data_IF_094582151402
#
_entry.id   IF_094582151402
#
_cell.length_a   1.000
_cell.length_b   1.000
_cell.length_c   1.000
_cell.angle_alpha   90.00
_cell.angle_beta   90.00
_cell.angle_gamma   90.00
#
_symmetry.space_group_name_H-M   'P 1'
#
loop_
_entity.id
_entity.type
_entity.pdbx_description
1 polymer ?
#
# COMPACT_ATOMS: atom_id res chain seq x y z
N UNK A 1 2.68 0.73 -9.64
CA UNK A 1 3.83 0.93 -9.45
C UNK A 1 4.40 1.04 -7.73
N UNK A 2 5.59 0.51 -7.68
CA UNK A 2 5.96 -0.38 -6.55
C UNK A 2 7.69 0.06 -6.20
N UNK A 3 8.55 1.03 -5.28
CA UNK A 3 9.79 0.98 -5.25
C UNK A 3 10.03 -0.40 -3.87
N UNK A 4 11.15 -0.95 -4.20
CA UNK A 4 11.89 -1.59 -3.10
C UNK A 4 11.46 -3.75 -3.21
N UNK A 5 12.02 -3.74 -2.44
CA UNK A 5 11.67 -3.42 -0.70
C UNK A 5 12.02 -2.50 -0.43
N UNK A 6 11.93 -1.28 1.06
CA UNK A 6 12.24 -0.68 1.66
C UNK A 6 13.20 -1.19 3.17
N UNK A 7 14.12 -0.72 3.61
CA UNK A 7 14.16 -1.39 5.29
C UNK A 7 13.17 -0.15 5.71
N UNK A 8 12.23 -0.99 6.61
CA UNK A 8 11.03 -0.41 7.51
C UNK A 8 11.97 0.15 9.06
N UNK A 9 12.39 1.64 9.23
CA UNK A 9 12.72 1.84 10.20
C UNK A 9 12.12 2.39 11.17
N UNK A 10 12.71 1.86 12.70
CA UNK A 10 11.52 2.41 13.75
C UNK A 10 11.57 3.93 13.52
N UNK A 11 10.60 4.55 13.87
CA UNK A 11 9.56 6.01 13.26
C UNK A 11 9.69 6.16 12.15
N UNK A 12 9.62 5.66 10.83
CA UNK A 12 8.88 5.53 9.83
C UNK A 12 7.79 5.76 9.39
N UNK A 13 6.99 6.66 8.85
CA UNK A 13 5.22 7.01 8.58
C UNK A 13 4.66 6.91 7.21
N UNK A 14 4.43 5.60 6.99
CA UNK A 14 3.69 5.44 5.59
C UNK A 14 2.15 5.80 5.54
N UNK A 15 1.98 6.64 4.29
CA UNK A 15 0.77 7.40 3.86
C UNK A 15 0.49 6.51 2.84
N UNK A 16 -0.69 6.11 2.80
CA UNK A 16 -1.82 5.13 1.78
C UNK A 16 -2.98 6.57 1.63
N UNK A 17 -3.08 6.60 0.33
CA UNK A 17 -4.48 7.94 0.00
C UNK A 17 -4.91 7.80 -1.53
N UNK A 18 -6.18 7.70 -1.43
CA UNK A 18 -6.93 7.68 -3.19
C UNK A 18 -6.20 9.16 -3.64
N UNK A 19 -6.34 9.33 -4.65
CA UNK A 19 -6.51 10.43 -5.15
C UNK A 19 -7.24 11.59 -4.93
N UNK A 20 -8.24 11.46 -4.13
CA UNK A 20 -9.11 12.20 -3.62
C UNK A 20 -8.25 13.05 -2.47
N UNK A 21 -7.12 12.53 -1.60
CA UNK A 21 -6.46 13.39 -0.93
C UNK A 21 -5.65 14.43 -1.73
N UNK A 22 -4.51 13.54 -3.17
CA UNK A 22 -4.03 14.38 -4.00
C UNK A 22 -4.36 15.28 -4.40
N UNK A 23 -5.08 15.11 -5.14
CA UNK A 23 -5.51 16.22 -6.31
C UNK A 23 -6.14 17.27 -5.28
N UNK A 24 -6.21 17.80 -4.22
CA UNK A 24 -6.41 18.50 -2.92
C UNK A 24 -5.22 19.23 -2.35
N UNK A 25 -4.49 18.39 -1.41
CA UNK A 25 -3.29 18.83 -0.48
C UNK A 25 -1.79 18.31 -1.22
N UNK A 26 -0.64 19.04 -0.75
CA UNK A 26 0.29 19.33 -1.48
C UNK A 26 1.02 18.11 -1.01
N UNK A 27 2.25 17.52 -1.55
CA UNK A 27 2.67 16.71 -0.51
C UNK A 27 3.90 16.99 0.08
N UNK A 28 4.24 18.70 0.95
CA UNK A 28 5.00 19.08 1.54
C UNK A 28 4.10 19.15 2.53
N UNK A 29 2.77 20.20 2.47
CA UNK A 29 1.48 19.67 3.39
C UNK A 29 1.78 18.26 4.36
N UNK A 30 1.14 17.70 3.07
CA UNK A 30 0.89 16.02 3.55
C UNK A 30 2.29 15.58 4.42
N UNK A 31 3.46 15.97 4.16
CA UNK A 31 5.08 16.02 4.87
C UNK A 31 4.55 16.41 6.11
N UNK A 32 4.67 17.43 6.01
CA UNK A 32 4.19 18.29 7.83
C UNK A 32 3.75 17.35 8.59
N UNK A 33 2.31 17.46 8.25
CA UNK A 33 0.40 16.81 8.81
C UNK A 33 1.62 15.40 9.41
N UNK A 34 1.84 14.41 8.49
CA UNK A 34 1.89 13.00 8.45
C UNK A 34 3.47 12.95 9.77
N UNK A 35 4.08 13.80 9.95
CA UNK A 35 5.32 13.97 10.60
C UNK A 35 5.07 14.56 12.10
N UNK A 36 4.28 15.20 12.11
CA UNK A 36 4.17 15.86 13.45
C UNK A 36 2.97 15.57 14.61
N UNK A 37 2.25 14.74 13.94
CA UNK A 37 0.83 14.92 14.02
C UNK A 37 1.17 13.03 14.64
N UNK A 38 0.03 12.58 15.72
CA UNK A 38 0.13 11.41 15.78
C UNK A 38 -1.17 11.07 14.56
N UNK A 39 -0.95 9.38 14.29
CA UNK A 39 -1.48 8.97 13.03
C UNK A 39 -3.16 9.06 12.89
N UNK A 40 -3.80 9.42 14.25
CA UNK A 40 -5.24 9.62 14.15
C UNK A 40 -5.56 11.07 14.08
N UNK A 41 -4.64 11.86 14.86
CA UNK A 41 -4.92 13.60 14.29
C UNK A 41 -4.47 13.60 13.21
N UNK A 42 -3.59 13.08 12.52
CA UNK A 42 -3.23 13.90 10.85
C UNK A 42 -4.24 12.83 9.97
N UNK A 43 -4.14 11.57 9.93
CA UNK A 43 -5.84 11.18 9.12
C UNK A 43 -7.03 12.28 8.84
N UNK A 44 -7.29 12.39 10.49
CA UNK A 44 -8.86 13.52 10.57
C UNK A 44 -8.19 14.64 9.59
N UNK A 45 -6.84 15.07 10.32
CA UNK A 45 -6.67 16.88 9.40
C UNK A 45 -6.58 16.66 7.70
N UNK A 46 -5.81 15.61 7.56
CA UNK A 46 -5.76 15.34 6.09
C UNK A 46 -7.43 15.12 5.24
N UNK A 47 -7.70 14.30 5.64
CA UNK A 47 -9.23 14.53 5.34
C UNK A 47 -10.41 15.82 5.36
N UNK A 48 -10.19 16.25 6.43
CA UNK A 48 -10.49 17.98 7.15
C UNK A 48 -10.12 19.01 5.65
N UNK A 49 -9.08 18.73 5.95
CA UNK A 49 -8.11 19.85 4.57
C UNK A 49 -8.74 19.29 2.92
N UNK A 50 -8.42 18.29 2.85
CA UNK A 50 -9.42 17.98 1.44
C UNK A 50 -10.44 18.51 1.43
N UNK A 51 -11.77 18.32 2.33
CA UNK A 51 -12.78 18.76 2.14
C UNK A 51 -13.42 20.16 2.11
N UNK A 52 -12.23 20.99 3.19
CA UNK A 52 -12.64 22.40 3.25
C UNK A 52 -12.09 22.86 1.32
N UNK A 53 -11.13 22.37 1.21
CA UNK A 53 -10.85 22.46 -0.35
C UNK A 53 -12.01 22.48 -1.60
N UNK A 54 -12.93 21.51 -0.95
CA UNK A 54 -14.38 21.06 -1.73
C UNK A 54 -13.94 19.85 -2.40
N UNK A 55 -13.18 19.32 -2.00
CA UNK A 55 -13.12 17.77 -1.83
C UNK A 55 -14.65 16.83 -2.60
N UNK A 56 -14.45 16.97 -4.08
CA UNK A 56 -15.19 16.34 -5.00
C UNK A 56 -15.19 15.04 -5.25
N UNK A 57 -14.50 14.19 -4.38
CA UNK A 57 -14.59 12.63 -4.78
C UNK A 57 -14.45 11.76 -3.48
N UNK A 58 -14.20 10.63 -3.64
CA UNK A 58 -14.36 10.05 -2.03
C UNK A 58 -12.63 9.84 -1.34
N UNK A 59 -12.42 10.59 -0.37
CA UNK A 59 -11.31 10.72 0.19
C UNK A 59 -10.60 9.03 1.61
N UNK A 60 -10.16 8.92 1.29
CA UNK A 60 -9.45 7.55 2.15
C UNK A 60 -8.35 7.73 2.46
N UNK A 61 -7.73 7.92 3.77
CA UNK A 61 -6.39 7.80 4.10
C UNK A 61 -6.04 6.94 5.32
N UNK A 62 -5.10 6.25 4.94
CA UNK A 62 -4.35 5.24 5.88
C UNK A 62 -3.46 5.59 6.34
N UNK A 63 -2.57 6.33 7.85
CA UNK A 63 -1.44 6.46 8.26
C UNK A 63 -0.89 5.10 8.87
N UNK A 64 0.15 5.06 9.06
CA UNK A 64 0.78 3.95 9.77
C UNK A 64 2.76 4.43 10.32
N UNK A 65 2.72 4.30 11.43
CA UNK A 65 3.60 4.64 12.67
C UNK A 65 4.18 2.91 12.15
N UNK A 66 5.67 3.06 11.69
CA UNK A 66 6.60 1.85 12.36
C UNK A 66 7.17 2.33 13.44
N UNK A 67 6.27 1.53 14.65
CA UNK A 67 7.08 1.11 16.31
C UNK A 67 7.93 0.35 16.56
N UNK A 68 9.53 1.13 17.16
CA UNK A 68 10.50 0.47 17.19
C UNK A 68 10.56 -1.08 17.97
N UNK A 69 9.22 -1.30 18.64
CA UNK A 69 9.31 -2.85 19.08
C UNK A 69 9.17 -3.36 17.75
N UNK A 70 10.15 -3.88 17.36
CA UNK A 70 10.89 -5.35 16.20
C UNK A 70 9.43 -5.89 17.10
N UNK A 71 8.51 -6.17 16.46
CA UNK A 71 7.84 -7.89 16.46
C UNK A 71 8.97 -8.70 15.90
N UNK A 72 9.36 -8.78 16.89
CA UNK A 72 10.64 -10.26 16.47
C UNK A 72 10.43 -10.60 15.36
N UNK A 73 10.93 -10.10 14.43
CA UNK A 73 10.89 -10.44 12.83
C UNK A 73 11.38 -11.47 12.61
N UNK A 74 10.69 -12.50 13.37
CA UNK A 74 11.53 -13.97 13.14
C UNK A 74 11.68 -14.32 11.63
N UNK A 75 12.78 -14.18 11.89
CA UNK A 75 13.77 -13.64 10.83
C UNK A 75 13.32 -14.18 9.30
N UNK A 76 12.33 -13.53 8.29
CA UNK A 76 11.80 -14.02 7.19
C UNK A 76 12.72 -14.47 6.16
N UNK A 77 13.02 -16.29 6.73
CA UNK A 77 14.34 -16.81 5.79
C UNK A 77 13.29 -17.09 4.72
N UNK A 78 12.09 -16.21 4.36
CA UNK A 78 11.57 -16.97 2.92
C UNK A 78 12.05 -16.54 2.17
N UNK A 79 12.35 -17.58 1.07
CA UNK A 79 12.59 -16.51 -0.53
C UNK A 79 12.48 -15.26 -0.49
N UNK A 80 13.20 -14.26 -1.30
CA UNK A 80 12.58 -13.05 -1.54
C UNK A 80 10.87 -12.94 -2.17
N UNK A 81 10.52 -12.07 -1.87
CA UNK A 81 9.05 -11.94 -2.29
C UNK A 81 9.21 -11.80 -3.47
N UNK A 82 8.17 -12.67 -4.76
CA UNK A 82 8.32 -12.51 -5.93
C UNK A 82 7.30 -11.88 -6.33
N UNK A 83 7.44 -10.96 -7.07
CA UNK A 83 5.92 -9.94 -7.89
C UNK A 83 5.64 -10.39 -8.60
N UNK A 84 5.08 -10.75 -9.28
CA UNK A 84 3.42 -11.02 -10.75
C UNK A 84 4.09 -12.90 -10.85
N UNK A 85 4.27 -13.83 -9.71
CA UNK A 85 4.21 -14.77 -10.15
C UNK A 85 2.62 -15.28 -9.76
N UNK A 86 1.91 -16.06 -10.89
CA UNK A 86 0.97 -16.96 -10.42
C UNK A 86 1.19 -18.04 -9.59
N UNK A 87 0.57 -17.43 -8.33
CA UNK A 87 0.46 -19.10 -7.62
C UNK A 87 -0.15 -19.90 -8.07
N UNK A 88 0.19 -20.55 -9.32
CA UNK A 88 -0.70 -21.66 -10.03
C UNK A 88 -0.38 -22.82 -8.57
N UNK A 89 -1.18 -23.60 -8.03
CA UNK A 89 -0.90 -24.49 -7.10
C UNK A 89 -0.20 -25.57 -7.81
N UNK A 90 0.85 -26.25 -7.59
CA UNK A 90 1.00 -27.53 -8.46
C UNK A 90 0.44 -28.24 -9.08
N UNK A 91 0.01 -28.35 -10.42
CA UNK A 91 -0.78 -29.12 -10.92
C UNK A 91 -0.95 -30.93 -9.77
N UNK A 92 -2.00 -30.79 -9.01
CA UNK A 92 -2.59 -32.12 -8.57
C UNK A 92 -3.08 -32.83 -9.27
N UNK A 93 -2.13 -33.78 -10.09
CA UNK A 93 -2.72 -35.31 -11.01
C UNK A 93 -3.89 -35.53 -10.25
N UNK A 94 -5.47 -35.64 -10.77
CA UNK A 94 -5.90 -36.80 -9.98
C UNK A 94 -5.73 -37.65 -9.48
N UNK A 95 -6.50 -37.90 -8.23
CA UNK A 95 -6.47 -39.47 -7.75
C UNK A 95 -6.77 -40.64 -8.90
N UNK A 96 -7.98 -40.52 -9.44
CA UNK A 96 -7.98 -41.23 -10.47
C UNK A 96 -7.20 -41.77 -11.46
N UNK A 97 -6.32 -40.64 -11.87
CA UNK A 97 -5.19 -40.88 -12.79
C UNK A 97 -4.33 -42.30 -12.39
N UNK A 98 -3.78 -41.90 -11.47
CA UNK A 98 -2.80 -42.83 -10.55
C UNK A 98 -3.97 -44.76 -10.31
N UNK A 99 -5.13 -44.76 -10.06
CA UNK A 99 -5.82 -45.73 -9.76
C UNK A 99 -6.39 -46.48 -10.83
N UNK A 100 -6.10 -45.33 -12.45
CA UNK A 100 -5.91 -45.87 -13.39
C UNK A 100 -4.61 -46.75 -13.90
N UNK A 101 -3.49 -45.76 -13.30
CA UNK A 101 -2.05 -46.62 -13.55
C UNK A 101 -2.22 -47.85 -13.04
N UNK A 102 -2.52 -47.93 -11.67
CA UNK A 102 -2.39 -49.19 -10.78
C UNK A 102 -3.14 -50.10 -11.34
N UNK A 103 -4.30 -49.76 -11.73
CA UNK A 103 -5.53 -51.03 -12.12
C UNK A 103 -5.09 -51.77 -13.42
N UNK A 104 -4.30 -50.51 -14.45
CA UNK A 104 -3.97 -50.88 -15.81
C UNK A 104 -2.29 -51.73 -15.52
N UNK A 105 -1.49 -51.32 -14.46
CA UNK A 105 -0.54 -52.80 -13.97
C UNK A 105 -0.97 -53.69 -13.21
N UNK A 106 -1.87 -54.30 -12.76
CA UNK A 106 -2.79 -55.13 -12.04
C UNK A 106 -3.13 -56.09 -13.27
N UNK A 107 -3.97 -55.46 -14.67
CA UNK A 107 -4.53 -55.92 -16.29
C UNK A 107 -3.11 -56.56 -16.80
N UNK A 108 -2.76 -55.81 -16.90
CA UNK A 108 -1.23 -56.36 -17.27
C UNK A 108 -0.25 -57.70 -16.66
N UNK A 109 -0.43 -57.99 -15.17
CA UNK A 109 -0.12 -58.87 -14.53
C UNK A 109 -0.57 -60.14 -14.31
N UNK A 110 -1.64 -59.99 -15.26
CA UNK A 110 -2.83 -60.68 -15.12
C UNK A 110 -3.41 -61.50 -16.38
N UNK A 111 -2.47 -60.83 -17.70
CA UNK A 111 -2.29 -60.76 -19.05
C UNK A 111 -0.76 -61.89 -19.07
N UNK A 112 -0.16 -61.30 -18.18
CA UNK A 112 1.56 -62.29 -18.24
C UNK A 112 1.15 -63.55 -17.90
N UNK A 113 0.43 -63.92 -16.86
CA UNK A 113 -0.20 -65.09 -16.26
C UNK A 113 -1.13 -66.11 -17.57
N UNK A 114 -1.38 -65.26 -18.29
CA UNK A 114 -2.71 -66.12 -19.35
C UNK A 114 -1.49 -65.95 -20.25
N UNK A 115 -0.63 -65.80 -20.19
CA UNK A 115 0.41 -65.66 -21.13
C UNK A 115 0.24 -65.36 -22.83
N UNK A 116 -0.28 -63.88 -22.09
CA UNK A 116 -0.38 -63.32 -23.62
C UNK A 116 0.55 -62.14 -23.41
N UNK A 117 1.27 -62.05 -23.61
CA UNK A 117 3.05 -61.54 -23.29
C UNK A 117 2.92 -59.68 -24.55
N UNK A 118 2.32 -60.05 -25.54
CA UNK A 118 2.03 -58.41 -26.42
C UNK A 118 1.92 -57.90 -25.73
N UNK A 119 0.21 -58.17 -25.83
CA UNK A 119 -0.74 -57.09 -24.98
C UNK A 119 -0.21 -56.22 -23.44
N UNK A 120 0.36 -57.45 -23.13
CA UNK A 120 0.74 -56.72 -21.36
C UNK A 120 1.83 -56.01 -21.75
N UNK A 121 3.02 -55.97 -22.97
CA UNK A 121 3.89 -55.23 -22.74
C UNK A 121 3.50 -53.95 -23.55
N UNK A 122 2.51 -53.67 -24.47
CA UNK A 122 1.81 -52.41 -24.73
C UNK A 122 1.41 -51.79 -23.64
N UNK A 123 0.48 -52.75 -23.07
CA UNK A 123 -0.20 -51.75 -21.54
C UNK A 123 0.69 -51.21 -20.76
N UNK A 124 2.00 -52.27 -20.35
CA UNK A 124 2.55 -51.42 -19.49
C UNK A 124 3.94 -50.25 -20.00
N UNK A 125 3.99 -50.27 -21.04
CA UNK A 125 4.53 -48.88 -22.27
C UNK A 125 3.77 -47.66 -21.90
N UNK A 126 2.26 -47.90 -21.90
CA UNK A 126 1.77 -47.04 -22.32
C UNK A 126 1.27 -46.24 -20.81
N UNK A 127 1.39 -47.43 -19.72
CA UNK A 127 1.36 -46.92 -18.34
C UNK A 127 2.75 -46.10 -17.47
N UNK A 128 3.95 -46.43 -18.33
CA UNK A 128 5.46 -45.67 -18.13
C UNK A 128 5.26 -44.42 -18.33
N UNK A 129 4.59 -44.41 -19.82
CA UNK A 129 4.48 -43.23 -20.19
C UNK A 129 3.69 -42.38 -19.64
N UNK A 130 2.23 -42.77 -19.33
CA UNK A 130 1.60 -41.78 -18.57
C UNK A 130 1.83 -41.07 -16.98
N UNK A 131 2.89 -42.53 -16.20
CA UNK A 131 3.30 -41.92 -15.37
C UNK A 131 4.50 -40.66 -15.28
N UNK A 132 5.36 -40.82 -16.50
CA UNK A 132 6.50 -39.91 -17.06
C UNK A 132 5.42 -38.69 -17.49
N UNK A 133 4.60 -38.62 -17.87
CA UNK A 133 3.79 -37.38 -17.89
C UNK A 133 3.22 -36.66 -17.05
N UNK A 134 2.43 -37.53 -15.87
CA UNK A 134 1.85 -37.04 -15.13
C UNK A 134 3.35 -37.04 -13.48
N UNK A 135 4.20 -37.39 -13.88
CA UNK A 135 5.49 -36.91 -13.07
C UNK A 135 6.11 -35.79 -13.99
N UNK A 136 5.77 -35.33 -15.26
CA UNK A 136 6.89 -34.36 -15.55
C UNK A 136 6.40 -33.07 -14.69
N UNK A 137 6.92 -32.52 -14.06
CA UNK A 137 6.45 -30.81 -13.18
C UNK A 137 6.41 -29.85 -14.50
N UNK A 138 5.18 -29.64 -14.42
CA UNK A 138 4.68 -28.42 -14.52
C UNK A 138 5.80 -26.84 -13.77
N UNK A 139 6.88 -26.69 -14.79
CA UNK A 139 7.92 -25.99 -14.69
C UNK A 139 7.02 -24.37 -14.95
N UNK A 140 7.20 -23.40 -13.47
CA UNK A 140 5.96 -22.67 -13.09
C UNK A 140 6.54 -21.88 -14.71
N UNK A 141 5.75 -21.27 -15.63
CA UNK A 141 5.82 -20.54 -16.41
C UNK A 141 5.41 -19.02 -15.62
N UNK A 142 6.11 -18.28 -15.43
CA UNK A 142 6.38 -16.93 -15.13
C UNK A 142 7.87 -16.50 -13.81
N UNK A 143 8.60 -16.30 -14.72
CA UNK A 143 9.71 -14.76 -14.10
C UNK A 143 9.10 -14.35 -13.22
N UNK A 144 9.04 -14.76 -12.31
CA UNK A 144 8.49 -13.39 -10.87
C UNK A 144 10.00 -12.62 -10.61
N UNK A 145 9.83 -11.36 -10.72
CA UNK A 145 10.42 -10.38 -10.34
C UNK A 145 10.62 -10.51 -8.70
N UNK A 146 12.26 -11.44 -8.43
CA UNK A 146 12.40 -10.97 -7.44
C UNK A 146 12.75 -9.38 -6.31
N UNK A 147 12.02 -8.95 -5.40
CA UNK A 147 11.95 -7.78 -4.63
C UNK A 147 13.29 -7.71 -3.55
N UNK A 148 14.60 -7.29 -4.98
CA UNK A 148 15.46 -6.46 -3.90
C UNK A 148 16.06 -5.35 -3.98
N UNK A 149 16.25 -4.96 -2.70
CA UNK A 149 16.53 -3.32 -2.32
C UNK A 149 16.42 -2.54 -3.40
N UNK A 150 16.01 -1.37 -3.11
CA UNK A 150 16.12 -0.06 -3.75
C UNK A 150 15.92 -0.43 -5.35
N UNK A 151 14.89 -1.49 -5.70
CA UNK A 151 14.45 -1.98 -7.27
C UNK A 151 13.56 -0.87 -7.26
N UNK A 152 13.47 -0.27 -8.41
CA UNK A 152 12.07 0.38 -9.23
C UNK A 152 11.58 -0.77 -9.53
N UNK A 153 9.51 -0.36 -9.62
CA UNK A 153 8.78 -2.07 -10.14
C UNK A 153 7.83 -0.48 -11.10
N UNK A 154 7.40 -0.87 -11.93
CA UNK A 154 6.57 -0.67 -12.53
C UNK A 154 7.20 1.03 -13.56
N UNK A 155 5.93 1.73 -14.05
CA UNK A 155 6.27 3.09 -14.73
C UNK A 155 5.90 4.22 -14.21
N UNK A 156 5.20 4.25 -13.19
CA UNK A 156 4.83 5.97 -12.44
C UNK A 156 5.80 6.72 -12.23
N UNK A 157 5.05 8.03 -11.99
CA UNK A 157 6.39 8.96 -11.65
C UNK A 157 6.45 9.04 -10.21
N UNK A 158 7.48 9.36 -9.56
CA UNK A 158 8.37 8.75 -7.94
C UNK A 158 8.59 10.02 -7.97
N UNK A 159 8.29 10.52 -6.97
CA UNK A 159 8.81 11.84 -6.47
C UNK A 159 9.49 11.84 -5.45
N UNK A 160 10.49 12.34 -4.95
CA UNK A 160 11.13 12.46 -3.66
C UNK A 160 11.38 14.21 -3.20
N UNK A 161 10.23 14.68 -1.90
CA UNK A 161 10.44 15.70 -1.63
C UNK A 161 10.86 16.00 -0.31
N UNK A 162 12.20 17.35 0.02
CA UNK A 162 12.80 17.08 1.51
C UNK A 162 11.85 17.78 2.01
N UNK A 163 11.39 18.06 3.07
CA UNK A 163 10.67 18.88 3.99
C UNK A 163 11.54 20.19 4.32
N UNK A 164 11.34 21.63 4.23
CA UNK A 164 11.55 22.33 4.47
C UNK A 164 11.31 22.64 5.93
N UNK A 165 11.64 23.27 6.89
CA UNK A 165 11.70 23.58 7.99
C UNK A 165 10.39 23.90 8.53
N UNK A 166 9.68 22.69 9.55
CA UNK A 166 8.58 22.89 9.69
C UNK A 166 7.75 24.16 9.84
N UNK A 167 8.63 24.88 10.52
CA UNK A 167 8.34 26.27 11.08
C UNK A 167 7.63 26.79 9.58
N UNK A 168 8.48 27.00 8.86
CA UNK A 168 8.50 27.66 7.57
C UNK A 168 7.39 27.28 6.20
N UNK A 169 6.94 26.09 6.40
CA UNK A 169 6.20 25.08 5.49
C UNK A 169 4.40 25.39 6.21
N UNK A 170 4.61 25.51 7.31
CA UNK A 170 3.52 25.93 8.60
C UNK A 170 2.95 27.05 8.04
N UNK A 171 4.30 27.90 7.98
CA UNK A 171 3.73 29.74 7.97
C UNK A 171 3.27 29.54 6.02
N UNK A 172 3.54 28.93 5.26
CA UNK A 172 3.00 28.74 3.74
C UNK A 172 1.86 28.07 3.89
N UNK A 173 1.17 27.32 4.90
CA UNK A 173 -0.19 27.02 4.61
C UNK A 173 -1.30 28.11 5.60
N UNK A 174 -0.45 28.65 6.55
CA UNK A 174 -1.48 29.78 7.30
C UNK A 174 -1.51 31.04 6.11
N UNK A 175 -0.89 31.44 5.29
CA UNK A 175 -0.44 32.42 4.09
C UNK A 175 -1.44 32.19 2.79
N UNK A 176 -1.66 30.86 2.48
CA UNK A 176 -2.71 30.10 1.79
C UNK A 176 -4.15 30.85 2.49
N UNK A 177 -4.11 29.65 3.55
CA UNK A 177 -5.54 29.77 4.11
C UNK A 177 -6.02 31.22 4.67
N UNK A 178 -4.91 32.13 4.56
CA UNK A 178 -5.46 33.33 4.96
C UNK A 178 -5.81 34.16 3.46
N UNK A 179 -5.16 33.73 2.45
CA UNK A 179 -5.40 34.60 1.69
C UNK A 179 -6.78 34.19 0.92
N UNK A 180 -7.08 32.32 1.14
CA UNK A 180 -8.56 31.76 0.32
C UNK A 180 -9.52 32.61 1.78
N UNK A 181 -9.27 32.87 2.23
CA UNK A 181 -10.55 33.72 3.42
C UNK A 181 -10.41 35.04 2.97
N UNK A 182 -9.74 35.65 2.59
CA UNK A 182 -9.41 36.98 2.26
C UNK A 182 -10.33 37.59 0.64
N UNK A 183 -10.37 36.18 -0.07
CA UNK A 183 -10.72 36.08 -1.39
C UNK A 183 -12.66 35.95 -1.20
N UNK A 184 -12.82 37.36 -2.47
CA UNK A 184 -14.80 37.93 -2.16
C UNK A 184 -15.59 37.14 -1.91
N UNK A 185 -15.10 36.47 -3.06
CA UNK A 185 -15.91 35.06 -3.16
C UNK A 185 -16.08 33.65 -2.22
N UNK A 186 -15.23 33.79 -1.02
CA UNK A 186 -15.30 32.81 -0.29
C UNK A 186 -16.85 33.13 0.59
N UNK A 187 -17.81 31.75 0.17
CA UNK A 187 -18.63 31.82 0.94
C UNK A 187 -18.76 31.36 2.18
N UNK A 188 -18.62 32.22 3.40
CA UNK A 188 -18.54 31.83 5.26
C UNK A 188 -18.75 33.24 5.57
N UNK A 189 -19.48 32.51 6.96
CA UNK A 189 -20.35 33.35 7.79
C UNK A 189 -19.25 34.61 8.29
N UNK A 190 -19.08 35.81 8.41
CA UNK A 190 -18.19 36.40 8.58
C UNK A 190 -17.98 36.73 10.20
N UNK A 191 -18.61 36.17 11.12
CA UNK A 191 -17.98 35.71 11.89
C UNK A 191 -17.05 34.60 12.09
N UNK A 192 -17.25 33.20 11.25
CA UNK A 192 -16.56 32.64 12.01
C UNK A 192 -14.96 32.90 10.95
N UNK A 193 -15.25 34.19 9.54
CA UNK A 193 -13.98 34.01 8.91
C UNK A 193 -12.91 35.20 10.19
N UNK A 194 -13.97 36.11 10.46
CA UNK A 194 -13.08 36.62 11.93
C UNK A 194 -12.54 35.98 12.94
N UNK A 195 -13.10 34.53 13.77
CA UNK A 195 -12.50 33.86 14.11
C UNK A 195 -11.84 33.31 13.81
N UNK A 196 -11.48 32.67 12.39
CA UNK A 196 -10.28 31.96 11.99
C UNK A 196 -9.15 32.91 11.85
N UNK A 197 -9.53 34.12 11.07
CA UNK A 197 -8.42 35.13 11.23
C UNK A 197 -7.81 35.47 12.45
N UNK A 198 -8.23 35.14 13.92
CA UNK A 198 -7.89 35.53 14.88
C UNK A 198 -6.65 34.41 14.77
N UNK A 199 -7.44 33.17 15.14
CA UNK A 199 -6.71 31.72 15.18
C UNK A 199 -5.71 31.86 14.32
N UNK A 200 -5.22 32.17 13.26
CA UNK A 200 -4.38 32.31 12.34
C UNK A 200 -3.23 33.24 12.94
N UNK A 201 -3.13 34.35 13.25
CA UNK A 201 -2.58 35.12 14.15
C UNK A 201 -1.78 34.51 15.42
N UNK A 202 -3.10 33.78 16.55
CA UNK A 202 -1.79 33.05 17.34
C UNK A 202 -1.08 32.07 16.77
N UNK A 203 -1.63 31.45 15.62
CA UNK A 203 -0.60 30.34 14.97
C UNK A 203 0.17 30.98 14.51
N UNK A 204 0.76 31.82 14.08
CA UNK A 204 2.06 33.01 13.80
C UNK A 204 2.82 33.08 14.73
N UNK A 205 1.87 33.67 16.06
CA UNK A 205 3.03 33.45 17.29
C UNK A 205 3.68 31.96 17.86
N UNK A 206 2.80 30.84 17.73
CA UNK A 206 3.25 29.77 18.00
C UNK A 206 4.46 29.27 17.03
N UNK A 207 4.90 29.31 15.79
CA UNK A 207 5.58 29.41 14.82
C UNK A 207 6.55 30.63 15.27
N UNK A 208 6.64 31.73 15.88
CA UNK A 208 8.01 32.46 16.49
C UNK A 208 8.51 31.70 17.88
N UNK A 209 7.58 31.51 18.66
CA UNK A 209 8.02 30.38 19.66
C UNK A 209 8.62 29.27 19.32
N UNK A 210 9.19 28.90 18.25
CA UNK A 210 9.50 27.55 17.62
C UNK A 210 8.94 26.37 18.23
N UNK A 211 7.67 26.61 18.04
CA UNK A 211 6.40 25.43 18.74
C UNK A 211 5.66 24.94 17.09
N UNK A 212 6.05 24.21 16.74
CA UNK A 212 5.65 23.89 15.20
C UNK A 212 4.67 22.60 15.35
N UNK A 213 4.41 21.68 16.75
CA UNK A 213 3.50 21.03 16.89
C UNK A 213 2.06 21.55 17.10
N UNK A 214 2.74 22.48 18.06
CA UNK A 214 1.08 23.43 19.19
C UNK A 214 0.93 24.46 17.69
N UNK A 215 1.50 25.09 16.62
CA UNK A 215 1.13 25.61 15.87
C UNK A 215 0.34 25.02 14.86
N UNK A 216 1.08 23.59 14.23
CA UNK A 216 0.11 23.01 13.46
C UNK A 216 -1.50 22.52 14.01
N UNK A 217 -1.22 22.31 15.46
CA UNK A 217 -2.66 21.56 16.08
C UNK A 217 -3.87 22.72 16.32
N UNK A 218 -3.17 24.16 15.98
CA UNK A 218 -4.01 25.63 16.38
C UNK A 218 -4.62 25.60 14.77
N UNK A 219 -4.02 25.54 13.80
CA UNK A 219 -4.53 25.44 12.57
C UNK A 219 -4.93 24.48 11.88
N UNK A 220 -5.17 23.32 12.56
CA UNK A 220 -5.47 21.91 12.35
C UNK A 220 -7.57 22.78 13.05
N UNK A 221 -7.43 23.42 14.38
CA UNK A 221 -8.46 23.65 14.69
C UNK A 221 -9.22 24.49 13.97
N UNK A 222 -8.45 25.57 13.60
CA UNK A 222 -9.19 26.74 11.82
C UNK A 222 -9.84 26.07 11.30
N UNK A 223 -8.94 24.87 10.17
CA UNK A 223 -9.37 24.13 9.35
C UNK A 223 -10.90 23.72 9.77
N UNK A 224 -10.86 22.77 11.04
CA UNK A 224 -11.94 22.17 11.48
C UNK A 224 -13.20 23.41 11.96
N UNK A 225 -13.23 24.73 12.11
CA UNK A 225 -14.23 25.38 12.15
C UNK A 225 -14.45 26.53 10.90
N UNK A 226 -13.83 26.16 9.66
CA UNK A 226 -13.96 26.25 8.64
C UNK A 226 -14.53 25.43 7.71
N UNK A 227 -14.03 23.70 8.39
CA UNK A 227 -15.03 22.86 7.62
C UNK A 227 -16.47 22.83 7.18
N UNK A 228 -17.28 22.95 6.42
CA UNK A 228 -19.27 22.43 6.27
C UNK A 228 -18.93 21.67 7.08
N UNK A 229 -20.21 21.56 8.08
CA UNK A 229 -20.89 20.72 8.96
C UNK A 229 -22.15 19.50 7.64
N UNK A 230 -21.50 19.20 6.58
CA UNK A 230 -22.70 18.04 5.87
C UNK A 230 -22.68 16.80 6.85
#
# INVERSE_FOLDING_TARGET
DLEGPFEVMPGDRYLLCSDGLTGRVEDPEIGVIVSLLPPDEATQLLVDLANLRGGPDNITVIVVEADGQLADSRTWRGEPLMVGQELRPPATVPVAVWMCLALGLVVAAGMAILSLFIPALILLGCAALAALIAWWPTRPTGDGISLTHGRRLGRGPYVRCDLEPFGEQIAKMVGGLREQLEYESYECDAELRSRALTCLTDVDAKIEQAAPVDALRMWAATVRILKPRD
#
